data_IF_685390351888
#
_entry.id   IF_685390351888
#
_cell.length_a   1.000
_cell.length_b   1.000
_cell.length_c   1.000
_cell.angle_alpha   90.00
_cell.angle_beta   90.00
_cell.angle_gamma   90.00
#
_symmetry.space_group_name_H-M   'P 1'
#
loop_
_entity.id
_entity.type
_entity.pdbx_description
1 polymer ?
#
# COMPACT_ATOMS: atom_id res chain seq x y z
N UNK A 1 14.18 -12.75 -8.90
CA UNK A 1 13.77 -11.63 -8.80
C UNK A 1 12.82 -11.98 -8.91
N UNK A 2 10.97 -11.34 -8.23
CA UNK A 2 10.17 -11.01 -9.05
C UNK A 2 9.97 -9.88 -9.81
N UNK A 3 8.57 -9.83 -10.59
CA UNK A 3 8.25 -8.35 -11.22
C UNK A 3 7.13 -8.03 -11.08
N UNK A 4 7.34 -7.06 -11.28
CA UNK A 4 5.76 -6.06 -11.53
C UNK A 4 5.19 -6.56 -12.45
N UNK A 5 3.72 -6.43 -12.40
CA UNK A 5 2.77 -6.49 -13.51
C UNK A 5 2.18 -5.43 -13.68
N UNK A 6 2.55 -5.08 -15.26
CA UNK A 6 1.99 -3.86 -15.18
C UNK A 6 0.41 -4.09 -15.66
N UNK A 7 -0.42 -3.38 -15.74
CA UNK A 7 -1.83 -2.79 -15.44
C UNK A 7 -2.21 -2.44 -16.67
N UNK A 8 -1.77 -0.81 -16.85
CA UNK A 8 -1.94 0.45 -17.64
C UNK A 8 -0.62 0.90 -17.71
N UNK A 9 -0.88 1.68 -18.81
CA UNK A 9 0.59 2.80 -18.72
C UNK A 9 1.25 3.06 -17.50
N UNK A 10 2.03 3.20 -16.53
CA UNK A 10 2.92 3.80 -15.48
C UNK A 10 1.88 3.23 -14.49
N UNK A 11 1.18 2.30 -14.36
CA UNK A 11 0.52 1.65 -13.40
C UNK A 11 1.09 0.26 -13.14
N UNK A 12 1.64 0.13 -11.90
CA UNK A 12 1.74 -1.96 -12.01
C UNK A 12 1.60 -2.32 -10.85
N UNK A 13 0.71 -3.44 -10.39
CA UNK A 13 0.49 -4.47 -9.44
C UNK A 13 1.71 -4.92 -8.80
N UNK A 14 2.22 -4.51 -7.80
CA UNK A 14 3.45 -4.68 -7.11
C UNK A 14 2.66 -5.75 -5.54
N UNK A 15 1.55 -6.28 -5.51
CA UNK A 15 1.16 -7.15 -4.55
C UNK A 15 2.05 -8.86 -4.90
N UNK A 16 1.22 -9.34 -3.62
CA UNK A 16 1.52 -10.53 -3.69
C UNK A 16 0.31 -11.43 -3.61
N UNK A 17 0.49 -12.99 -3.97
CA UNK A 17 -0.55 -14.05 -4.14
C UNK A 17 0.14 -15.22 -3.29
N UNK A 18 -0.53 -15.22 -1.95
CA UNK A 18 -0.71 -16.05 -1.19
C UNK A 18 -1.31 -17.51 -1.49
N UNK A 19 -0.75 -18.59 -2.28
CA UNK A 19 -1.10 -19.94 -2.57
C UNK A 19 -1.56 -20.73 -1.88
N UNK A 20 -0.85 -20.38 -0.02
CA UNK A 20 -0.63 -21.27 1.18
C UNK A 20 -1.73 -20.86 1.85
N UNK A 21 -2.14 -19.52 1.90
CA UNK A 21 -3.44 -19.34 2.69
C UNK A 21 -4.45 -20.24 2.12
N UNK A 22 -5.00 -20.86 3.32
CA UNK A 22 -6.09 -21.41 3.04
C UNK A 22 -7.37 -20.98 4.21
N UNK A 23 -6.95 -20.01 5.29
CA UNK A 23 -8.17 -19.38 5.68
C UNK A 23 -7.60 -17.92 5.81
N UNK A 24 -9.08 -17.42 6.15
CA UNK A 24 -9.18 -15.99 6.12
C UNK A 24 -10.01 -15.88 7.29
N UNK A 25 -9.16 -14.83 8.26
CA UNK A 25 -9.87 -14.80 9.56
C UNK A 25 -10.19 -15.51 10.14
N UNK A 26 -8.93 -16.14 10.39
CA UNK A 26 -8.98 -17.07 11.14
C UNK A 26 -9.44 -18.93 10.44
N UNK A 27 -10.38 -19.69 11.01
CA UNK A 27 -10.69 -20.68 10.12
C UNK A 27 -12.28 -20.44 9.84
N UNK A 28 -12.79 -18.91 9.61
CA UNK A 28 -13.86 -19.12 9.84
C UNK A 28 -14.88 -18.79 8.07
N UNK A 29 -13.17 -18.18 7.40
CA UNK A 29 -13.57 -18.31 5.81
C UNK A 29 -12.31 -19.34 4.97
N UNK A 30 -12.66 -20.58 4.71
CA UNK A 30 -11.79 -21.16 3.79
C UNK A 30 -11.80 -20.40 2.53
N UNK A 31 -10.58 -20.80 1.95
CA UNK A 31 -9.77 -20.34 0.73
C UNK A 31 -9.55 -21.07 0.04
N UNK A 32 -10.15 -21.82 -0.63
CA UNK A 32 -9.22 -23.02 -1.09
C UNK A 32 -7.71 -22.58 -2.44
N UNK A 33 -8.44 -21.93 -3.20
CA UNK A 33 -7.36 -21.14 -3.64
C UNK A 33 -6.05 -19.93 -3.35
N UNK A 34 -6.30 -20.04 -2.27
CA UNK A 34 -5.22 -18.67 -1.60
C UNK A 34 -6.26 -17.49 -1.80
N UNK A 35 -5.13 -16.52 -1.76
CA UNK A 35 -5.24 -14.80 -1.43
C UNK A 35 -4.32 -14.35 -2.38
N UNK A 36 -5.11 -12.92 -2.34
CA UNK A 36 -3.79 -11.43 -3.03
C UNK A 36 -4.00 -10.72 -1.94
N UNK A 37 -2.54 -10.17 -1.92
CA UNK A 37 -2.70 -8.98 -1.18
C UNK A 37 -2.08 -7.82 -2.13
N UNK A 38 -3.10 -6.73 -2.34
CA UNK A 38 -2.94 -5.57 -3.29
C UNK A 38 -2.15 -4.60 -2.87
N UNK A 39 -0.99 -4.67 -3.62
CA UNK A 39 -0.42 -3.20 -3.29
C UNK A 39 -0.28 -2.76 -5.39
N UNK A 40 -0.01 -1.29 -5.04
CA UNK A 40 0.22 -0.65 -6.25
C UNK A 40 1.18 0.15 -6.54
N UNK A 41 2.01 0.50 -7.70
CA UNK A 41 2.89 1.58 -7.77
C UNK A 41 2.34 2.04 -8.98
N UNK A 42 2.56 3.39 -8.85
CA UNK A 42 2.28 4.23 -10.18
C UNK A 42 3.90 5.08 -10.00
N UNK A 43 4.63 5.14 -11.08
CA UNK A 43 5.85 5.05 -12.12
C UNK A 43 5.29 6.74 -12.73
N UNK A 44 5.42 7.92 -12.23
CA UNK A 44 4.76 8.89 -12.82
C UNK A 44 6.23 9.90 -12.37
N UNK A 45 5.85 11.24 -12.96
CA UNK A 45 6.92 12.48 -12.32
C UNK A 45 7.60 11.90 -10.91
N UNK A 46 6.33 11.95 -10.19
CA UNK A 46 6.69 11.36 -8.98
C UNK A 46 5.97 9.91 -8.78
N UNK A 47 7.03 9.07 -7.56
CA UNK A 47 6.61 7.90 -7.32
C UNK A 47 5.54 7.08 -6.62
N UNK A 48 4.32 6.76 -6.73
CA UNK A 48 3.40 6.46 -5.91
C UNK A 48 3.25 5.26 -5.34
N UNK A 49 3.22 4.68 -4.18
CA UNK A 49 3.21 3.12 -3.94
C UNK A 49 1.70 3.52 -3.00
N UNK A 50 0.96 2.77 -3.57
CA UNK A 50 -0.92 2.45 -3.07
C UNK A 50 -0.55 1.08 -2.26
N UNK A 51 -0.79 1.33 -0.72
CA UNK A 51 -0.41 -0.19 -0.10
C UNK A 51 0.46 -0.78 0.25
N UNK A 52 0.75 -1.41 1.22
CA UNK A 52 1.63 -2.90 1.32
C UNK A 52 1.22 -4.24 1.23
N UNK A 53 1.65 -5.13 2.17
CA UNK A 53 1.34 -6.13 2.30
C UNK A 53 1.32 -6.91 3.21
N UNK A 54 1.08 -8.42 3.91
CA UNK A 54 1.59 -8.56 5.23
C UNK A 54 2.88 -8.80 5.22
N UNK A 55 3.49 -8.56 6.29
CA UNK A 55 4.69 -7.85 6.71
C UNK A 55 5.62 -9.51 6.06
N UNK A 56 5.72 -10.69 6.36
CA UNK A 56 6.29 -11.94 5.50
C UNK A 56 6.47 -11.69 4.34
N UNK A 57 5.56 -11.47 3.51
CA UNK A 57 5.79 -10.64 2.30
C UNK A 57 6.58 -9.53 1.90
N UNK A 58 6.92 -8.98 2.60
CA UNK A 58 7.38 -7.44 2.34
C UNK A 58 8.51 -7.48 1.18
N UNK A 59 9.34 -8.60 1.57
CA UNK A 59 11.14 -8.91 0.13
C UNK A 59 10.70 -9.17 -0.96
N UNK A 60 9.18 -9.71 -1.19
CA UNK A 60 8.55 -10.26 -2.60
C UNK A 60 8.08 -9.02 -3.30
N UNK A 61 7.48 -8.17 -2.29
CA UNK A 61 6.82 -6.57 -2.90
C UNK A 61 7.99 -5.63 -3.30
N UNK A 62 9.18 -5.72 -2.21
CA UNK A 62 10.40 -4.61 -2.76
C UNK A 62 10.86 -5.47 -4.08
N UNK A 63 11.39 -6.66 -4.11
CA UNK A 63 11.68 -6.80 -5.57
C UNK A 63 11.11 -6.68 -6.38
N UNK A 64 9.58 -6.42 -6.56
CA UNK A 64 8.41 -6.05 -7.60
C UNK A 64 8.38 -4.77 -7.74
N UNK A 65 8.84 -4.01 -6.64
CA UNK A 65 8.89 -2.19 -7.04
C UNK A 65 10.19 -1.69 -7.61
N UNK A 66 11.40 -2.23 -6.84
CA UNK A 66 12.94 -2.07 -7.86
C UNK A 66 12.93 -2.63 -8.82
N UNK A 67 12.32 -3.58 -9.44
CA UNK A 67 11.79 -4.35 -10.37
C UNK A 67 11.47 -3.15 -12.18
N UNK A 68 10.37 -2.24 -11.20
CA UNK A 68 10.32 -0.93 -11.76
C UNK A 68 10.63 0.15 -11.87
N UNK A 69 11.40 0.38 -10.27
CA UNK A 69 11.68 2.10 -10.32
C UNK A 69 13.31 2.28 -10.80
N UNK A 70 13.97 1.13 -11.57
CA UNK A 70 15.17 1.86 -12.37
C UNK A 70 16.11 2.55 -11.56
N UNK A 71 15.94 2.29 -10.22
CA UNK A 71 16.82 3.01 -9.22
C UNK A 71 16.38 4.86 -8.92
N UNK A 72 15.14 5.21 -9.42
CA UNK A 72 14.01 5.94 -8.34
C UNK A 72 13.73 5.63 -7.26
N UNK A 73 13.58 6.45 -6.42
CA UNK A 73 13.18 6.27 -5.12
C UNK A 73 11.17 6.16 -5.00
N UNK A 74 10.75 6.19 -4.09
CA UNK A 74 9.45 6.35 -3.54
C UNK A 74 9.38 7.97 -3.06
N UNK A 75 8.42 8.46 -3.84
CA UNK A 75 7.76 9.71 -3.71
C UNK A 75 6.96 10.30 -2.77
N UNK A 76 6.00 9.26 -2.97
CA UNK A 76 4.13 8.90 -2.06
C UNK A 76 4.48 7.74 -1.33
N UNK A 77 3.72 7.59 -0.24
CA UNK A 77 3.26 6.19 0.27
C UNK A 77 1.31 6.48 0.25
N UNK A 78 0.69 5.56 -0.08
CA UNK A 78 -0.78 6.38 -0.06
C UNK A 78 -0.79 4.74 1.37
N UNK A 79 -1.76 5.12 2.21
CA UNK A 79 -2.40 3.91 2.59
C UNK A 79 -3.85 3.70 2.87
N UNK A 80 -4.40 3.28 1.99
CA UNK A 80 -5.54 3.06 1.72
C UNK A 80 -6.60 2.77 3.15
N UNK A 81 -5.45 1.11 3.57
CA UNK A 81 -6.33 0.58 4.27
C UNK A 81 -5.19 0.41 5.52
N UNK A 82 -5.31 -0.03 6.70
CA UNK A 82 -4.31 -0.49 7.79
C UNK A 82 -4.78 -1.77 8.54
N UNK A 83 -5.15 -2.61 7.80
CA UNK A 83 -5.29 -4.29 8.18
C UNK A 83 -4.18 -4.82 7.56
N UNK A 84 -3.52 -5.44 8.45
CA UNK A 84 -1.70 -6.48 8.40
C UNK A 84 -1.89 -6.79 6.99
N UNK A 85 -2.69 -7.46 6.23
CA UNK A 85 -2.60 -8.26 4.78
C UNK A 85 -2.19 -6.48 3.53
N UNK A 86 -2.43 -5.61 4.07
CA UNK A 86 -2.80 -3.93 3.54
C UNK A 86 -1.44 -2.67 3.85
N UNK A 87 -0.99 -3.17 5.50
CA UNK A 87 0.30 -2.15 5.97
C UNK A 87 0.92 -3.17 6.72
N UNK A 88 1.27 -4.11 6.72
CA UNK A 88 2.29 -5.00 7.29
C UNK A 88 3.66 -4.88 6.95
N UNK A 89 3.58 -4.74 5.69
CA UNK A 89 5.05 -4.13 5.14
C UNK A 89 5.71 -2.90 4.90
N UNK A 90 4.79 -1.48 5.90
CA UNK A 90 4.89 -0.87 5.69
C UNK A 90 6.18 -0.17 6.75
N UNK A 91 6.58 -1.11 7.35
CA UNK A 91 7.91 -0.54 8.20
C UNK A 91 9.05 -0.90 7.27
N UNK A 92 9.08 -2.11 7.40
CA UNK A 92 10.55 -1.97 6.05
C UNK A 92 10.26 -1.02 4.77
N UNK A 93 9.21 -1.09 4.14
CA UNK A 93 9.20 -0.22 2.98
C UNK A 93 9.71 1.36 3.38
N UNK A 94 9.11 1.71 4.57
CA UNK A 94 9.21 3.07 5.13
C UNK A 94 10.78 3.02 5.95
N UNK A 95 11.53 2.45 5.85
CA UNK A 95 13.03 2.39 6.35
C UNK A 95 13.96 2.29 5.20
N UNK A 96 13.70 1.51 4.03
CA UNK A 96 14.15 1.54 2.98
C UNK A 96 14.07 2.85 1.62
N UNK A 97 12.63 3.54 1.97
CA UNK A 97 12.39 4.13 0.98
C UNK A 97 12.01 5.11 2.09
N UNK A 98 12.61 6.43 3.16
CA UNK A 98 12.11 7.37 3.85
C UNK A 98 11.46 8.33 3.34
N UNK A 99 10.29 8.82 3.35
CA UNK A 99 9.66 9.99 2.84
C UNK A 99 8.75 10.37 3.39
N UNK A 100 8.80 11.73 2.61
CA UNK A 100 8.08 12.53 3.54
C UNK A 100 6.27 13.00 3.61
N UNK A 101 6.06 11.97 2.51
CA UNK A 101 4.75 12.58 2.35
C UNK A 101 3.96 10.97 2.20
N UNK A 102 3.65 10.82 3.28
CA UNK A 102 2.54 9.36 3.85
C UNK A 102 1.18 9.94 4.01
N UNK A 103 0.11 9.95 3.17
CA UNK A 103 -0.96 9.83 3.01
C UNK A 103 -1.89 9.02 3.83
N UNK A 104 -2.40 8.89 4.84
CA UNK A 104 -3.69 8.09 5.03
C UNK A 104 -5.16 9.11 5.22
N UNK A 105 -6.31 8.43 5.92
CA UNK A 105 -7.42 8.84 5.76
C UNK A 105 -6.70 9.66 7.94
N UNK A 106 -7.64 10.07 8.47
CA UNK A 106 -7.82 10.23 9.73
C UNK A 106 -7.58 9.55 11.10
N UNK A 107 -8.79 8.36 10.14
CA UNK A 107 -8.63 7.44 11.09
C UNK A 107 -7.27 5.81 10.82
N UNK A 108 -6.92 5.86 9.46
CA UNK A 108 -5.85 5.59 9.07
C UNK A 108 -4.70 5.83 9.89
N UNK A 109 -4.21 7.43 10.07
CA UNK A 109 -2.70 8.10 10.65
C UNK A 109 -3.04 7.28 12.17
N UNK A 110 -4.16 7.36 12.68
CA UNK A 110 -4.42 7.02 13.86
C UNK A 110 -3.86 5.52 14.53
N UNK A 111 -4.54 4.78 13.28
CA UNK A 111 -4.38 2.98 13.60
C UNK A 111 -2.70 2.94 13.56
N UNK A 112 -1.95 3.98 12.22
CA UNK A 112 -0.64 3.87 11.52
C UNK A 112 0.32 3.72 12.65
N UNK A 113 -0.16 4.98 14.04
CA UNK A 113 0.83 5.20 15.16
C UNK A 113 0.54 4.07 15.67
N UNK A 114 -0.45 3.90 15.98
CA UNK A 114 -0.79 2.96 17.33
C UNK A 114 -0.33 1.03 17.13
N UNK A 115 0.21 0.98 15.80
CA UNK A 115 0.65 -0.16 15.27
C UNK A 115 1.69 -0.20 15.01
N UNK A 116 2.57 0.73 14.54
CA UNK A 116 4.13 1.34 13.65
C UNK A 116 4.76 2.15 14.06
N UNK A 117 4.69 3.58 14.02
CA UNK A 117 5.22 4.65 14.32
C UNK A 117 4.39 6.00 14.54
N UNK A 118 4.96 6.64 15.45
CA UNK A 118 4.47 8.01 15.63
C UNK A 118 4.99 8.95 14.74
N UNK A 119 6.74 9.19 14.86
CA UNK A 119 7.49 9.85 13.86
C UNK A 119 7.39 10.06 12.43
N UNK A 120 6.38 9.21 11.69
CA UNK A 120 6.15 9.58 10.24
C UNK A 120 5.74 10.94 10.04
N UNK A 121 5.67 11.47 9.05
CA UNK A 121 5.11 12.67 8.65
C UNK A 121 3.80 12.27 7.82
N UNK A 122 2.94 12.11 8.49
CA UNK A 122 1.35 11.57 7.99
C UNK A 122 0.63 12.88 7.50
N UNK A 123 0.24 12.68 6.05
CA UNK A 123 -0.64 13.84 5.05
C UNK A 123 -1.85 13.36 5.47
N UNK A 124 -2.60 13.91 6.39
CA UNK A 124 -4.21 13.17 6.60
C UNK A 124 -4.95 13.85 5.24
N UNK A 125 -5.49 12.93 4.50
CA UNK A 125 -6.85 13.46 3.79
C UNK A 125 -8.23 12.92 3.80
N UNK A 126 -9.15 13.46 3.16
CA UNK A 126 -10.12 13.13 3.03
C UNK A 126 -11.21 12.94 1.47
N UNK A 127 -12.04 13.03 1.61
CA UNK A 127 -12.67 12.73 0.38
C UNK A 127 -13.12 14.19 -0.39
N UNK A 128 -12.72 14.18 -1.69
CA UNK A 128 -11.97 15.26 -2.43
C UNK A 128 -11.19 16.18 -2.54
N UNK A 129 -9.90 15.49 -1.50
CA UNK A 129 -8.68 15.87 -1.69
C UNK A 129 -8.23 15.12 -2.68
N UNK A 130 -6.84 15.63 -3.16
CA UNK A 130 -6.08 15.55 -4.85
C UNK A 130 -4.59 15.49 -4.65
N UNK A 131 -3.91 14.40 -5.42
CA UNK A 131 -2.81 14.60 -5.11
C UNK A 131 -2.20 14.21 -6.52
N UNK A 132 -1.52 15.57 -7.01
CA UNK A 132 -0.95 14.98 -8.87
C UNK A 132 0.23 14.47 -8.72
N UNK A 133 0.29 13.60 -9.63
CA UNK A 133 1.75 12.79 -9.50
C UNK A 133 2.98 13.01 -11.01
N UNK A 134 1.94 14.31 -11.78
CA UNK A 134 2.59 14.34 -13.37
C UNK A 134 1.57 13.89 -14.07
N UNK A 135 1.24 12.97 -14.67
CA UNK A 135 0.32 12.39 -15.35
C UNK A 135 -1.11 12.29 -15.11
N UNK A 136 -1.08 11.55 -13.97
CA UNK A 136 -2.15 11.47 -13.06
C UNK A 136 -2.69 12.63 -11.66
N UNK A 137 -4.16 12.58 -11.63
CA UNK A 137 -4.54 13.04 -10.36
C UNK A 137 -5.41 12.08 -9.83
N UNK A 138 -5.15 11.77 -8.27
CA UNK A 138 -5.36 11.21 -7.92
C UNK A 138 -6.37 11.37 -6.55
N UNK A 139 -7.91 11.29 -6.64
CA UNK A 139 -8.79 12.08 -5.76
C UNK A 139 -9.20 11.03 -4.52
N UNK A 140 -8.69 11.04 -3.26
CA UNK A 140 -9.45 10.66 -2.00
C UNK A 140 -10.43 10.23 -1.95
N UNK A 141 -11.55 9.35 -1.73
CA UNK A 141 -12.53 9.21 -1.21
C UNK A 141 -12.76 7.61 0.09
N UNK A 142 -12.91 8.67 1.00
CA UNK A 142 -13.26 7.97 2.16
C UNK A 142 -14.17 6.99 2.04
N UNK A 143 -14.08 5.62 2.22
CA UNK A 143 -15.06 4.92 2.49
C UNK A 143 -15.36 3.90 3.77
N UNK A 144 -15.92 4.91 4.88
CA UNK A 144 -15.48 4.40 6.05
C UNK A 144 -16.54 3.42 6.57
N UNK A 145 -15.84 2.55 7.37
CA UNK A 145 -16.90 1.35 7.49
C UNK A 145 -17.11 0.06 6.46
N UNK A 146 -15.80 0.35 5.02
CA UNK A 146 -16.11 -0.73 4.45
C UNK A 146 -14.82 -0.90 4.00
N UNK A 147 -14.58 -2.34 5.47
CA UNK A 147 -14.80 -2.19 6.13
C UNK A 147 -14.53 -1.79 7.64
N UNK A 148 -13.32 -1.65 7.65
CA UNK A 148 -12.58 -0.67 9.11
C UNK A 148 -13.12 1.02 8.76
N UNK A 149 -12.84 1.64 9.88
CA UNK A 149 -13.15 3.25 9.73
C UNK A 149 -12.40 4.36 9.01
N UNK A 150 -10.79 3.10 8.63
CA UNK A 150 -9.81 4.44 7.91
C UNK A 150 -9.60 4.09 6.27
N UNK A 151 -10.53 3.26 5.54
CA UNK A 151 -10.96 2.90 4.30
C UNK A 151 -11.25 3.95 3.33
N UNK A 152 -10.61 4.51 2.45
CA UNK A 152 -10.58 5.21 1.70
C UNK A 152 -10.37 5.31 -0.03
#
# INVERSE_FOLDING_TARGET
MKRAKKIIDNVYWVGVRDLNNRHFHGDLYPIDEGCTYNAYLVVDDEVTLFDTVEEEFTEELLERVESVLQGREIDNIVVQHTEPDHSGGFKKVYAKYPNEKVYASISGKKNMIEQYFDQVPYQVVKTNDTINTGKYDFVFVEMQMIHWPDNM
#
